data_IF_387094236422
#
_entry.id   IF_387094236422
#
_cell.length_a   1.000
_cell.length_b   1.000
_cell.length_c   1.000
_cell.angle_alpha   90.00
_cell.angle_beta   90.00
_cell.angle_gamma   90.00
#
_symmetry.space_group_name_H-M   'P 1'
#
loop_
_entity.id
_entity.type
_entity.pdbx_description
1 polymer ?
#
# COMPACT_ATOMS: atom_id res chain seq x y z
N UNK A 1 -72.10 -21.13 -20.96
CA UNK A 1 -70.94 -20.03 -21.53
C UNK A 1 -70.15 -19.68 -20.38
N UNK A 2 -68.95 -20.39 -19.80
CA UNK A 2 -68.31 -20.47 -18.58
C UNK A 2 -67.23 -19.31 -18.53
N UNK A 3 -66.89 -18.59 -17.73
CA UNK A 3 -65.47 -18.14 -17.40
C UNK A 3 -65.25 -17.88 -15.84
N UNK A 4 -64.14 -18.84 -15.66
CA UNK A 4 -63.76 -18.94 -14.66
C UNK A 4 -62.07 -17.67 -14.15
N UNK A 5 -63.13 -17.25 -13.16
CA UNK A 5 -61.98 -16.14 -12.21
C UNK A 5 -60.92 -17.26 -11.84
N UNK A 6 -59.38 -16.63 -12.47
CA UNK A 6 -58.47 -17.33 -11.86
C UNK A 6 -57.84 -16.07 -10.70
N UNK A 7 -57.54 -16.51 -9.21
CA UNK A 7 -56.77 -15.90 -8.61
C UNK A 7 -55.32 -15.98 -8.60
N UNK A 8 -54.99 -14.88 -8.93
CA UNK A 8 -53.06 -15.17 -8.85
C UNK A 8 -52.47 -14.23 -7.89
N UNK A 9 -51.74 -15.39 -7.16
CA UNK A 9 -51.05 -15.09 -5.88
C UNK A 9 -49.87 -14.03 -6.70
N UNK A 10 -49.81 -13.11 -6.09
CA UNK A 10 -48.99 -11.79 -6.22
C UNK A 10 -47.61 -12.41 -4.64
N UNK A 11 -46.44 -12.79 -5.10
CA UNK A 11 -45.21 -13.19 -4.21
C UNK A 11 -45.06 -11.68 -4.09
N UNK A 12 -44.38 -11.60 -2.43
CA UNK A 12 -43.79 -10.63 -1.99
C UNK A 12 -42.36 -11.09 -2.52
N UNK A 13 -41.74 -9.95 -3.17
CA UNK A 13 -40.30 -10.29 -3.35
C UNK A 13 -39.73 -9.29 -2.54
N UNK A 14 -38.54 -9.73 -1.17
CA UNK A 14 -37.81 -9.70 0.02
C UNK A 14 -36.71 -8.02 -0.50
N UNK A 15 -36.87 -6.93 0.63
CA UNK A 15 -36.54 -6.37 0.36
C UNK A 15 -34.65 -6.01 0.39
N UNK A 16 -33.97 -6.08 -0.76
CA UNK A 16 -32.51 -6.50 -0.51
C UNK A 16 -32.06 -5.31 -0.14
N UNK A 17 -30.99 -5.21 0.71
CA UNK A 17 -30.82 -3.84 1.42
C UNK A 17 -29.11 -3.09 0.99
N UNK A 18 -28.93 -3.92 -0.19
CA UNK A 18 -27.70 -3.38 -1.19
C UNK A 18 -28.09 -2.83 -2.40
N UNK A 19 -29.57 -2.52 -3.09
CA UNK A 19 -29.78 -1.53 -3.81
C UNK A 19 -29.94 0.01 -3.61
N UNK A 20 -29.02 0.59 -4.10
CA UNK A 20 -29.46 2.47 -4.20
C UNK A 20 -30.80 3.30 -4.15
N UNK A 21 -31.55 3.74 -3.19
CA UNK A 21 -32.26 4.38 -3.78
C UNK A 21 -31.52 5.52 -4.34
N UNK A 22 -32.27 6.19 -5.42
CA UNK A 22 -31.99 7.75 -6.21
C UNK A 22 -32.16 8.69 -5.34
N UNK A 23 -31.52 9.67 -4.85
CA UNK A 23 -31.99 10.77 -4.23
C UNK A 23 -32.09 11.95 -4.75
N UNK A 24 -33.21 12.57 -4.05
CA UNK A 24 -34.29 13.32 -4.44
C UNK A 24 -33.47 15.11 -4.16
N UNK A 25 -34.42 15.91 -5.53
CA UNK A 25 -33.81 16.84 -5.93
C UNK A 25 -33.43 18.57 -5.16
N UNK A 26 -32.46 17.60 -3.66
CA UNK A 26 -31.96 19.26 -3.50
C UNK A 26 -30.72 19.17 -3.29
N UNK A 27 -30.08 19.25 -3.96
CA UNK A 27 -28.58 19.45 -4.19
C UNK A 27 -28.50 20.82 -5.55
N UNK A 28 -27.94 22.05 -4.32
CA UNK A 28 -27.44 23.27 -4.71
C UNK A 28 -26.80 23.82 -3.56
N UNK A 29 -25.92 23.36 -2.68
CA UNK A 29 -25.02 24.21 -1.57
C UNK A 29 -23.12 23.63 -1.93
N UNK A 30 -22.90 23.50 -3.39
CA UNK A 30 -21.82 23.14 -3.92
C UNK A 30 -20.93 24.38 -3.24
N UNK A 31 -19.50 24.86 -2.46
CA UNK A 31 -18.37 24.47 -3.53
C UNK A 31 -17.40 23.78 -2.84
N UNK A 32 -17.26 23.74 -1.40
CA UNK A 32 -16.28 23.12 -0.58
C UNK A 32 -16.06 21.70 -0.49
N UNK A 33 -17.50 20.81 -0.67
CA UNK A 33 -17.22 19.23 -0.56
C UNK A 33 -17.00 18.37 -1.79
N UNK A 34 -16.02 19.33 -3.36
CA UNK A 34 -16.04 18.54 -4.23
C UNK A 34 -14.80 17.65 -4.65
N UNK A 35 -14.65 16.84 -3.33
CA UNK A 35 -13.14 16.03 -3.98
C UNK A 35 -13.52 14.64 -3.06
N UNK A 36 -14.32 14.00 -2.41
CA UNK A 36 -14.20 13.09 -0.99
C UNK A 36 -15.26 12.42 -1.39
N UNK A 37 -16.02 12.24 -1.90
CA UNK A 37 -17.15 11.14 -2.95
C UNK A 37 -16.59 9.82 -3.82
N UNK A 38 -15.36 9.80 -3.76
CA UNK A 38 -14.55 8.85 -4.77
C UNK A 38 -13.67 8.12 -3.82
N UNK A 39 -13.11 8.04 -2.77
CA UNK A 39 -11.93 7.64 -1.72
C UNK A 39 -12.70 6.28 -0.94
N UNK A 40 -12.10 5.27 -1.00
CA UNK A 40 -13.09 4.28 0.00
C UNK A 40 -12.84 4.72 1.22
N UNK A 41 -13.44 5.06 2.08
CA UNK A 41 -13.71 5.50 3.82
C UNK A 41 -13.67 3.81 4.35
N UNK A 42 -13.32 4.16 5.70
CA UNK A 42 -12.75 3.26 6.67
C UNK A 42 -14.12 2.61 7.22
N UNK A 43 -15.20 3.06 7.02
CA UNK A 43 -16.68 2.28 7.08
C UNK A 43 -16.57 1.05 5.86
N UNK A 44 -16.77 1.57 4.71
CA UNK A 44 -16.68 0.87 3.39
C UNK A 44 -15.68 -0.32 3.62
N UNK A 45 -14.49 -0.14 4.42
CA UNK A 45 -13.30 -1.28 4.01
C UNK A 45 -13.62 -1.87 5.57
N UNK A 46 -14.01 -1.32 6.56
CA UNK A 46 -14.67 -2.38 7.73
C UNK A 46 -15.58 -3.32 7.61
N UNK A 47 -16.71 -2.79 6.72
CA UNK A 47 -17.80 -3.72 6.17
C UNK A 47 -17.08 -4.64 5.11
N UNK A 48 -16.10 -4.70 4.17
CA UNK A 48 -15.81 -5.75 3.62
C UNK A 48 -14.39 -6.62 3.94
N UNK A 49 -13.30 -5.97 5.17
CA UNK A 49 -12.86 -6.68 5.35
C UNK A 49 -12.56 -6.69 7.22
N UNK A 50 -11.95 -7.74 7.47
CA UNK A 50 -11.61 -7.81 9.00
C UNK A 50 -10.05 -7.59 8.75
N UNK A 51 -9.10 -6.86 9.48
CA UNK A 51 -7.37 -6.72 9.59
C UNK A 51 -7.14 -7.33 10.73
N UNK A 52 -5.82 -7.85 10.98
CA UNK A 52 -5.36 -8.86 12.21
C UNK A 52 -4.48 -7.71 12.60
N UNK A 53 -4.10 -6.58 13.19
CA UNK A 53 -2.96 -6.02 13.20
C UNK A 53 -1.63 -6.57 13.72
N UNK A 54 -1.72 -8.03 14.67
CA UNK A 54 -0.59 -8.65 14.74
C UNK A 54 -0.02 -9.29 13.65
N UNK A 55 -0.67 -10.19 12.87
CA UNK A 55 -0.32 -10.62 11.67
C UNK A 55 0.09 -9.97 10.35
N UNK A 56 -1.10 -8.51 10.35
CA UNK A 56 -0.53 -7.77 9.35
C UNK A 56 -1.80 -7.91 7.98
N UNK A 57 -2.55 -9.48 8.56
CA UNK A 57 -3.41 -9.77 7.02
C UNK A 57 -4.91 -9.19 7.21
N UNK A 58 -5.19 -9.52 5.73
CA UNK A 58 -6.73 -9.05 5.59
C UNK A 58 -7.31 -9.82 5.59
N UNK A 59 -8.84 -10.20 5.90
CA UNK A 59 -9.92 -11.24 5.28
C UNK A 59 -11.42 -10.99 5.24
N UNK A 60 -11.91 -11.62 4.31
CA UNK A 60 -12.93 -11.44 3.36
C UNK A 60 -14.06 -11.35 4.52
N UNK A 61 -14.61 -10.48 4.84
CA UNK A 61 -16.09 -10.91 6.03
C UNK A 61 -17.36 -10.84 5.19
N UNK A 62 -17.48 -10.49 3.81
CA UNK A 62 -18.24 -10.16 3.09
C UNK A 62 -18.29 -10.70 1.61
N UNK A 63 -19.28 -11.44 1.04
CA UNK A 63 -18.74 -11.74 -0.34
C UNK A 63 -18.56 -10.59 -1.37
N UNK A 64 -17.22 -10.73 -1.80
CA UNK A 64 -16.95 -9.71 -2.66
C UNK A 64 -17.60 -9.85 -4.13
N UNK A 65 -17.54 -8.87 -4.91
CA UNK A 65 -17.69 -8.64 -6.18
C UNK A 65 -17.35 -10.00 -7.03
N UNK A 66 -16.16 -10.46 -6.85
CA UNK A 66 -15.67 -11.53 -7.29
C UNK A 66 -15.97 -13.16 -6.85
N UNK A 67 -17.43 -12.67 -6.11
CA UNK A 67 -17.91 -14.09 -5.58
C UNK A 67 -16.96 -14.93 -4.48
N UNK A 68 -15.63 -14.05 -3.96
CA UNK A 68 -14.88 -14.74 -3.27
C UNK A 68 -15.42 -15.32 -1.32
N UNK A 69 -15.63 -16.27 -1.04
CA UNK A 69 -16.43 -16.74 -0.16
C UNK A 69 -15.66 -16.23 1.01
N UNK A 70 -16.42 -15.61 2.44
CA UNK A 70 -15.86 -14.74 3.43
C UNK A 70 -14.78 -16.16 4.26
N UNK A 71 -13.86 -15.33 5.11
CA UNK A 71 -13.10 -16.02 5.55
C UNK A 71 -11.71 -16.73 5.02
N UNK A 72 -11.65 -15.87 3.83
CA UNK A 72 -10.68 -16.10 3.01
C UNK A 72 -9.48 -15.26 2.78
N UNK A 73 -8.42 -15.07 2.90
CA UNK A 73 -6.98 -13.92 2.92
C UNK A 73 -7.64 -13.17 1.63
N UNK A 74 -7.74 -11.50 2.21
CA UNK A 74 -7.78 -10.75 1.10
C UNK A 74 -5.91 -10.55 0.41
N UNK A 75 -6.44 -9.97 -0.96
CA UNK A 75 -5.21 -9.62 -1.89
C UNK A 75 -4.54 -10.78 -2.72
N UNK A 76 -3.51 -10.27 -3.30
CA UNK A 76 -2.55 -11.17 -3.80
C UNK A 76 -0.98 -10.34 -4.01
N UNK A 77 -0.01 -11.32 -3.98
CA UNK A 77 1.78 -10.62 -4.00
C UNK A 77 1.79 -10.37 -5.35
N UNK A 78 1.62 -8.97 -5.79
CA UNK A 78 2.44 -8.38 -7.09
C UNK A 78 3.84 -8.99 -7.40
N UNK A 79 4.33 -8.65 -8.48
CA UNK A 79 6.19 -8.95 -8.70
C UNK A 79 6.96 -7.84 -8.33
N UNK A 80 6.25 -6.54 -7.82
CA UNK A 80 7.16 -6.04 -6.87
C UNK A 80 7.10 -5.87 -5.48
N UNK A 81 6.65 -7.09 -5.01
CA UNK A 81 6.78 -7.03 -3.67
C UNK A 81 5.30 -7.01 -2.68
N UNK A 82 4.26 -6.47 -3.49
CA UNK A 82 3.33 -5.67 -2.32
C UNK A 82 2.06 -6.42 -2.62
N UNK A 83 1.57 -6.78 -1.13
CA UNK A 83 -0.20 -7.28 -1.53
C UNK A 83 -0.84 -6.23 -2.12
N UNK A 84 -1.76 -6.85 -2.70
CA UNK A 84 -2.81 -5.88 -3.64
C UNK A 84 -4.19 -6.26 -3.46
N UNK A 85 -4.86 -5.78 -2.85
CA UNK A 85 -6.47 -5.72 -2.46
C UNK A 85 -7.47 -5.15 -3.60
N UNK A 86 -8.42 -5.44 -4.16
CA UNK A 86 -9.15 -4.85 -4.71
C UNK A 86 -10.52 -4.87 -4.33
N UNK A 87 -10.95 -4.02 -4.12
CA UNK A 87 -12.31 -3.04 -3.31
C UNK A 87 -13.11 -2.72 -4.19
N UNK A 88 -14.29 -2.85 -4.30
CA UNK A 88 -15.37 -1.87 -5.88
C UNK A 88 -14.99 -1.62 -6.91
N UNK A 89 -13.68 -2.72 -7.29
CA UNK A 89 -13.07 -2.38 -8.88
C UNK A 89 -12.05 -1.39 -8.95
N UNK A 90 -11.56 -1.24 -7.42
CA UNK A 90 -10.46 -0.30 -7.72
C UNK A 90 -9.15 -1.31 -6.73
N UNK A 91 -7.71 -0.87 -7.08
CA UNK A 91 -6.74 -1.75 -6.67
C UNK A 91 -6.02 -0.94 -5.37
N UNK A 92 -5.84 -1.58 -4.22
CA UNK A 92 -5.39 -0.78 -3.08
C UNK A 92 -4.33 -1.83 -2.56
N UNK A 93 -2.88 -0.95 -2.00
CA UNK A 93 -1.98 -1.73 -1.33
C UNK A 93 -2.09 -1.73 0.07
N UNK A 94 -2.04 -3.55 0.66
CA UNK A 94 -2.82 -3.64 2.12
C UNK A 94 -2.06 -3.15 3.27
N UNK A 95 -0.78 -2.30 2.81
CA UNK A 95 -0.11 -1.58 3.98
C UNK A 95 -0.72 0.14 3.76
N UNK A 96 -1.45 0.25 2.73
CA UNK A 96 -2.15 1.95 3.22
C UNK A 96 -3.53 1.23 3.65
N UNK A 97 -4.18 0.30 3.58
CA UNK A 97 -5.21 -0.37 3.81
C UNK A 97 -5.39 -0.38 5.26
N UNK A 98 -4.27 -0.66 5.72
CA UNK A 98 -3.95 -1.06 7.23
C UNK A 98 -3.76 0.00 8.38
N UNK A 99 -2.97 1.27 7.39
CA UNK A 99 -3.37 2.62 7.70
C UNK A 99 -4.66 3.07 8.02
N UNK A 100 -5.22 3.14 6.73
CA UNK A 100 -6.63 3.35 7.09
C UNK A 100 -7.51 2.25 7.73
N UNK A 101 -7.24 1.36 8.15
CA UNK A 101 -8.43 0.86 8.95
C UNK A 101 -8.16 1.03 10.48
N UNK A 102 -7.02 1.56 10.68
CA UNK A 102 -6.59 1.71 12.15
C UNK A 102 -6.44 2.83 12.44
N UNK A 103 -6.56 4.28 11.54
CA UNK A 103 -5.66 5.49 12.02
C UNK A 103 -7.41 6.08 11.56
N UNK A 104 -8.39 5.49 10.82
CA UNK A 104 -9.02 6.59 9.85
C UNK A 104 -8.00 7.62 8.96
N UNK A 105 -7.52 7.51 8.54
CA UNK A 105 -6.42 8.55 7.64
C UNK A 105 -5.56 7.91 6.83
N UNK A 106 -5.83 8.40 5.35
CA UNK A 106 -5.20 8.38 4.58
C UNK A 106 -3.49 9.42 4.50
N UNK A 107 -1.88 8.82 4.56
CA UNK A 107 -1.17 10.36 4.25
C UNK A 107 -1.45 10.84 3.44
N UNK A 108 -1.36 12.17 3.68
CA UNK A 108 -0.82 13.42 2.71
C UNK A 108 -0.02 13.14 1.18
N UNK A 109 -0.64 13.04 0.22
CA UNK A 109 0.04 12.92 -1.20
C UNK A 109 1.60 13.01 -1.25
N UNK A 110 2.25 13.55 -0.53
CA UNK A 110 3.70 14.11 0.05
C UNK A 110 4.14 13.00 0.73
N UNK A 111 3.34 12.16 2.09
CA UNK A 111 4.08 11.09 2.47
C UNK A 111 3.89 9.86 1.71
N UNK A 112 4.45 8.89 2.19
CA UNK A 112 4.35 7.54 1.97
C UNK A 112 4.50 6.52 3.26
N UNK A 113 4.05 5.25 3.47
CA UNK A 113 3.45 4.33 4.26
C UNK A 113 4.93 3.70 3.73
N UNK A 114 6.30 3.57 4.58
CA UNK A 114 7.23 2.63 4.46
C UNK A 114 7.02 1.63 5.60
N UNK A 115 7.98 0.41 4.80
CA UNK A 115 7.92 -0.90 5.95
C UNK A 115 9.30 -0.80 6.94
N UNK A 116 8.92 -0.54 8.11
CA UNK A 116 10.18 -0.48 9.35
C UNK A 116 11.23 -1.88 8.74
N UNK A 117 11.09 -2.47 8.67
CA UNK A 117 11.89 -3.88 8.19
C UNK A 117 12.18 -4.22 6.63
N UNK A 118 11.51 -3.69 5.89
CA UNK A 118 12.17 -3.44 4.18
C UNK A 118 11.63 -4.49 3.84
N UNK A 119 10.48 -5.74 4.70
CA UNK A 119 9.96 -6.86 3.66
C UNK A 119 8.19 -5.88 3.69
N UNK A 120 8.33 -5.78 2.40
CA UNK A 120 6.77 -5.10 1.51
C UNK A 120 5.53 -6.34 2.06
N UNK A 121 5.68 -7.46 2.43
CA UNK A 121 4.60 -8.61 2.60
C UNK A 121 4.26 -8.51 3.99
N UNK A 122 4.79 -8.07 4.51
CA UNK A 122 4.79 -7.71 6.27
C UNK A 122 4.18 -6.44 7.00
N UNK A 123 2.76 -6.09 6.53
CA UNK A 123 1.75 -5.44 6.31
C UNK A 123 1.26 -4.81 7.84
N UNK A 124 1.77 -5.96 9.21
CA UNK A 124 1.58 -5.14 10.56
C UNK A 124 1.41 -3.65 10.77
N UNK A 125 0.98 -3.33 11.37
CA UNK A 125 0.93 -1.75 11.70
C UNK A 125 1.94 -1.41 12.49
N UNK A 126 2.43 -2.47 13.66
CA UNK A 126 3.91 -1.99 13.67
C UNK A 126 4.89 -2.17 13.33
N UNK A 127 5.27 -2.55 11.87
CA UNK A 127 5.98 -2.09 10.95
C UNK A 127 5.94 -1.03 9.86
N UNK A 128 5.18 -0.49 10.14
CA UNK A 128 4.89 0.64 9.58
C UNK A 128 4.91 2.01 10.01
N UNK A 129 5.26 2.69 9.16
CA UNK A 129 5.43 4.08 9.73
C UNK A 129 5.32 5.45 8.43
N UNK A 130 4.96 6.45 9.08
CA UNK A 130 5.05 7.55 7.60
C UNK A 130 6.79 8.14 7.34
N UNK A 131 6.70 8.19 6.05
CA UNK A 131 8.36 8.17 5.63
C UNK A 131 8.15 9.46 4.63
N UNK A 132 8.91 10.36 4.55
CA UNK A 132 9.39 11.04 2.96
C UNK A 132 9.43 9.99 1.88
N UNK A 133 9.65 10.45 0.79
CA UNK A 133 10.25 9.33 -0.50
C UNK A 133 11.65 9.47 -0.19
N UNK A 134 12.15 10.70 0.39
CA UNK A 134 14.07 10.21 0.52
C UNK A 134 14.35 9.50 1.97
N UNK A 135 13.29 9.32 3.05
CA UNK A 135 13.61 8.64 4.51
C UNK A 135 13.27 7.56 3.66
N UNK A 136 11.65 7.02 2.87
CA UNK A 136 11.95 5.45 2.79
C UNK A 136 12.96 4.82 1.26
N UNK A 137 13.42 5.66 0.39
CA UNK A 137 14.93 5.28 0.28
C UNK A 137 16.13 4.91 0.86
N UNK A 138 16.19 5.80 2.06
CA UNK A 138 16.58 5.33 3.32
C UNK A 138 16.54 3.53 3.53
N UNK A 139 15.88 2.92 3.12
CA UNK A 139 15.38 1.44 3.88
C UNK A 139 15.97 0.66 2.37
N UNK A 140 16.25 1.14 1.16
CA UNK A 140 16.75 0.15 0.70
C UNK A 140 18.01 -0.44 0.57
N UNK A 141 18.09 -1.92 0.10
CA UNK A 141 18.29 -2.99 0.81
C UNK A 141 19.47 -3.28 -0.15
N UNK A 142 18.77 -3.08 -1.58
CA UNK A 142 19.54 -4.05 -2.69
C UNK A 142 20.36 -2.76 -3.74
N UNK A 143 21.23 -3.01 -4.07
CA UNK A 143 22.07 -2.17 -5.09
C UNK A 143 21.38 -2.27 -6.45
N UNK A 144 21.98 -1.69 -7.34
CA UNK A 144 21.71 -1.61 -8.85
C UNK A 144 23.15 -1.92 -9.08
N UNK A 145 22.82 -2.14 -10.63
CA UNK A 145 23.98 -2.27 -11.42
C UNK A 145 24.90 -3.39 -11.82
N UNK A 146 26.01 -3.71 -11.67
CA UNK A 146 27.11 -5.01 -12.01
C UNK A 146 27.37 -5.79 -11.07
N UNK A 147 27.23 -4.93 -9.93
CA UNK A 147 27.68 -5.73 -8.58
C UNK A 147 26.63 -6.41 -7.56
N UNK A 148 25.23 -5.83 -8.08
CA UNK A 148 23.96 -5.72 -7.04
C UNK A 148 24.38 -5.61 -5.37
N UNK A 149 25.20 -4.60 -5.48
CA UNK A 149 25.74 -4.14 -4.00
C UNK A 149 25.29 -2.83 -3.88
N UNK A 150 25.12 -2.78 -2.49
CA UNK A 150 24.57 -1.47 -2.06
C UNK A 150 25.67 -0.47 -2.53
N UNK A 151 25.53 0.35 -2.71
CA UNK A 151 26.39 1.75 -2.82
C UNK A 151 27.76 1.68 -3.53
N UNK A 152 27.65 -0.01 -4.09
CA UNK A 152 28.87 -0.21 -4.66
C UNK A 152 28.86 -0.03 -6.64
N UNK A 153 29.45 1.45 -6.86
CA UNK A 153 29.27 1.82 -8.30
C UNK A 153 30.74 1.56 -9.27
N UNK A 154 30.18 0.82 -10.37
CA UNK A 154 31.39 0.81 -11.08
C UNK A 154 31.36 1.75 -11.87
N UNK A 155 32.81 2.56 -11.53
CA UNK A 155 33.46 3.77 -12.72
C UNK A 155 34.17 3.10 -13.57
N UNK A 156 33.34 3.33 -14.99
CA UNK A 156 34.20 2.64 -16.00
C UNK A 156 35.58 4.03 -16.34
N UNK A 157 35.38 5.00 -16.32
CA UNK A 157 36.46 5.92 -16.91
C UNK A 157 37.66 5.97 -15.79
N UNK A 158 37.38 5.50 -14.86
CA UNK A 158 38.46 5.08 -13.43
C UNK A 158 38.93 4.05 -13.26
N UNK A 159 38.10 2.91 -14.01
CA UNK A 159 37.90 1.17 -13.41
C UNK A 159 38.37 1.04 -11.49
N UNK A 160 37.44 1.65 -11.52
CA UNK A 160 37.36 1.73 -10.02
C UNK A 160 35.65 1.47 -9.42
N UNK A 161 35.77 0.90 -8.25
CA UNK A 161 34.33 0.86 -7.82
C UNK A 161 34.08 2.60 -6.37
N UNK A 162 33.19 3.02 -6.84
CA UNK A 162 32.93 4.39 -6.23
C UNK A 162 31.95 4.26 -5.12
N UNK A 163 32.30 4.55 -3.90
CA UNK A 163 31.33 4.48 -2.77
C UNK A 163 30.68 6.40 -3.06
N UNK A 164 29.21 6.16 -2.89
CA UNK A 164 28.50 7.21 -2.44
C UNK A 164 27.82 7.23 -1.25
N UNK A 165 26.67 8.23 -0.82
CA UNK A 165 25.45 8.35 -0.41
C UNK A 165 25.02 9.61 -0.19
N UNK A 166 24.17 9.41 -0.44
CA UNK A 166 22.96 10.70 -0.42
C UNK A 166 22.46 11.40 1.12
N UNK A 167 22.61 12.25 1.73
CA UNK A 167 22.13 12.85 2.77
C UNK A 167 21.19 14.51 2.66
N UNK A 168 20.06 14.45 3.20
CA UNK A 168 19.42 15.98 3.10
C UNK A 168 19.88 16.30 1.59
N UNK A 169 19.23 15.42 0.62
CA UNK A 169 19.29 16.22 -0.70
C UNK A 169 21.37 16.28 -1.61
N UNK A 170 22.12 16.29 -0.85
CA UNK A 170 23.23 16.33 -0.98
C UNK A 170 24.26 15.03 -1.29
N UNK A 171 24.95 14.53 -1.93
CA UNK A 171 25.78 13.53 -2.12
C UNK A 171 27.04 13.96 -1.48
N UNK A 172 27.78 12.75 -0.50
CA UNK A 172 28.90 12.42 0.38
C UNK A 172 29.69 11.47 -0.64
N UNK A 173 30.65 12.14 -0.90
CA UNK A 173 31.66 10.89 -1.73
C UNK A 173 32.52 9.89 -0.53
N UNK A 174 31.90 8.21 -0.72
CA UNK A 174 33.12 7.84 0.91
C UNK A 174 33.95 7.31 0.22
N UNK A 175 34.49 7.30 -0.92
CA UNK A 175 35.89 6.60 -1.70
C UNK A 175 35.84 5.99 -2.67
N UNK A 176 37.29 5.64 -3.00
CA UNK A 176 37.42 4.69 -4.60
C UNK A 176 38.23 3.18 -4.51
N UNK A 177 37.09 2.54 -4.46
CA UNK A 177 38.17 0.95 -3.97
C UNK A 177 38.11 -0.27 -5.47
N UNK A 178 39.40 -1.08 -4.92
CA UNK A 178 39.58 -1.85 -6.45
C UNK A 178 37.97 -2.82 -6.74
N UNK A 179 37.80 -3.58 -5.23
CA UNK A 179 36.46 -4.24 -5.07
C UNK A 179 34.72 -3.70 -5.06
N UNK A 180 34.29 -4.16 -5.27
CA UNK A 180 32.38 -3.86 -4.94
C UNK A 180 32.98 -4.15 -3.69
N UNK A 181 33.11 -4.84 -2.83
CA UNK A 181 32.77 -5.55 -1.35
C UNK A 181 33.36 -4.09 -0.51
N UNK A 182 34.58 -3.39 -0.81
CA UNK A 182 35.37 -2.44 -0.60
C UNK A 182 34.34 -1.40 -0.12
N UNK A 183 33.69 -1.01 -1.69
CA UNK A 183 33.14 0.23 -1.48
C UNK A 183 31.94 0.19 -0.96
N UNK A 184 31.28 -1.23 -0.90
CA UNK A 184 29.64 -1.91 -0.34
C UNK A 184 29.89 -1.40 1.23
N UNK A 185 31.12 -1.87 2.15
CA UNK A 185 31.51 -1.86 3.26
C UNK A 185 31.65 -0.36 3.75
N UNK A 186 32.75 0.59 2.60
CA UNK A 186 32.42 1.88 3.29
C UNK A 186 30.85 2.51 2.89
N UNK A 187 30.40 2.41 2.30
CA UNK A 187 28.83 2.35 2.05
C UNK A 187 27.82 2.39 3.39
N UNK A 188 27.72 1.18 3.96
CA UNK A 188 27.12 0.32 4.99
C UNK A 188 27.60 1.50 5.81
N UNK A 189 29.10 1.36 6.57
CA UNK A 189 29.27 2.04 7.42
C UNK A 189 28.93 3.80 7.56
N UNK A 190 28.95 4.37 6.53
CA UNK A 190 28.30 5.55 6.25
C UNK A 190 26.47 5.65 6.76
N UNK A 191 26.08 4.44 5.76
CA UNK A 191 24.58 4.57 6.07
C UNK A 191 24.04 4.41 7.60
N UNK A 192 24.94 3.36 8.32
CA UNK A 192 24.49 3.12 9.77
C UNK A 192 24.76 3.97 10.28
N UNK A 193 25.85 5.44 10.20
CA UNK A 193 25.90 6.67 10.76
C UNK A 193 24.85 7.90 10.50
N UNK A 194 24.37 7.87 8.92
CA UNK A 194 24.06 9.07 7.98
C UNK A 194 22.37 9.01 8.06
N UNK A 195 21.45 7.52 7.70
CA UNK A 195 20.49 7.44 7.22
C UNK A 195 20.01 6.56 8.77
N UNK A 196 18.97 7.98 9.49
CA UNK A 196 18.29 7.44 11.10
C UNK A 196 16.91 6.26 9.74
N UNK A 197 16.67 6.39 8.67
CA UNK A 197 15.57 5.64 8.39
C UNK A 197 15.91 4.08 8.01
N UNK A 198 17.13 3.62 7.92
CA UNK A 198 17.46 2.66 7.67
C UNK A 198 17.40 2.04 8.77
N UNK A 199 17.53 0.33 8.66
CA UNK A 199 17.40 -0.83 9.33
C UNK A 199 18.85 -1.46 8.90
N UNK A 200 19.51 -1.43 8.14
CA UNK A 200 20.99 -2.14 7.75
C UNK A 200 22.28 -0.98 8.00
#
# INVERSE_FOLDING_TARGET
MSWYATTTHMSGMGHDPCKPKQPSKLQAFLVYFGANFMALTQEQLKSCLSYNPESGEFIWISRNKNNVRSGRTAGHLRSNGYIEIRIKGKSYLAHRLAFLYVLNELPESSRQIDHINGNRMDNRISNLRLATPSQNLQNQRTGRGRSKMLGAIWDQKRNKWVAQIKVNGKRKYLGMFETPEGAHSAYLKAKKELHEYSTI
#
